data_IF_813531883037
#
_entry.id   IF_813531883037
#
_cell.length_a   1.000
_cell.length_b   1.000
_cell.length_c   1.000
_cell.angle_alpha   90.00
_cell.angle_beta   90.00
_cell.angle_gamma   90.00
#
_symmetry.space_group_name_H-M   'P 1'
#
loop_
_entity.id
_entity.type
_entity.pdbx_description
1 polymer ?
#
# COMPACT_ATOMS: atom_id res chain seq x y z
N UNK A 1 26.54 -5.01 -27.02
CA UNK A 1 26.12 -3.62 -26.06
C UNK A 1 24.88 -3.96 -25.22
N UNK A 2 24.35 -3.86 -24.20
CA UNK A 2 23.23 -4.38 -24.11
C UNK A 2 22.28 -2.49 -24.42
N UNK A 3 21.05 -2.84 -24.59
CA UNK A 3 20.43 -1.97 -25.30
C UNK A 3 19.80 -1.06 -24.05
N UNK A 4 19.06 0.33 -24.10
CA UNK A 4 19.35 1.08 -22.52
C UNK A 4 17.99 0.53 -22.15
N UNK A 5 16.99 0.32 -22.44
CA UNK A 5 15.64 -1.24 -22.16
C UNK A 5 16.40 -2.23 -21.74
N UNK A 6 17.20 -2.91 -22.00
CA UNK A 6 17.51 -4.20 -21.57
C UNK A 6 18.43 -3.77 -20.15
N UNK A 7 19.17 -2.80 -20.14
CA UNK A 7 19.95 -2.23 -18.81
C UNK A 7 19.23 -1.83 -17.55
N UNK A 8 18.21 -1.41 -18.00
CA UNK A 8 17.23 -0.90 -17.05
C UNK A 8 16.10 -2.24 -16.44
N UNK A 9 16.01 -2.49 -17.37
CA UNK A 9 15.21 -3.65 -17.13
C UNK A 9 15.78 -4.67 -16.15
N UNK A 10 16.76 -4.64 -16.36
CA UNK A 10 17.98 -5.72 -15.57
C UNK A 10 18.35 -4.90 -14.42
N UNK A 11 18.36 -3.71 -14.17
CA UNK A 11 18.47 -2.94 -12.97
C UNK A 11 17.79 -3.08 -11.97
N UNK A 12 15.83 -2.65 -12.69
CA UNK A 12 14.89 -2.94 -11.56
C UNK A 12 15.03 -4.42 -10.98
N UNK A 13 14.90 -5.41 -12.13
CA UNK A 13 15.27 -6.62 -11.55
C UNK A 13 16.06 -7.31 -9.79
N UNK A 14 17.65 -6.17 -10.62
CA UNK A 14 18.75 -6.50 -9.04
C UNK A 14 17.93 -5.55 -8.08
N UNK A 15 17.21 -4.17 -8.35
CA UNK A 15 16.81 -3.56 -6.96
C UNK A 15 15.63 -4.49 -6.17
N UNK A 16 14.63 -4.99 -6.95
CA UNK A 16 14.14 -5.85 -6.46
C UNK A 16 14.42 -6.76 -5.64
N UNK A 17 14.88 -7.67 -6.40
CA UNK A 17 15.71 -9.00 -5.66
C UNK A 17 16.59 -8.55 -4.27
N UNK A 18 17.22 -7.27 -4.17
CA UNK A 18 17.89 -6.73 -3.37
C UNK A 18 17.03 -6.02 -2.20
N UNK A 19 15.77 -5.41 -2.36
CA UNK A 19 14.87 -5.48 -1.61
C UNK A 19 14.07 -6.33 -1.01
N UNK A 20 14.07 -7.45 -1.46
CA UNK A 20 13.47 -8.90 -1.09
C UNK A 20 14.14 -9.65 -0.05
N UNK A 21 15.74 -9.38 -0.80
CA UNK A 21 16.97 -9.86 -0.05
C UNK A 21 17.12 -9.64 1.06
N UNK A 22 16.91 -8.08 1.25
CA UNK A 22 16.60 -7.44 2.39
C UNK A 22 15.85 -7.96 3.64
N UNK A 23 14.35 -7.34 2.95
CA UNK A 23 13.51 -7.77 4.00
C UNK A 23 13.56 -9.60 4.43
N UNK A 24 14.09 -10.12 3.59
CA UNK A 24 14.59 -11.86 4.74
C UNK A 24 15.38 -12.07 5.56
N UNK A 25 16.59 -10.96 5.12
CA UNK A 25 18.19 -10.62 5.63
C UNK A 25 17.23 -10.23 6.95
N UNK A 26 16.07 -9.02 7.12
CA UNK A 26 15.47 -8.55 8.32
C UNK A 26 15.24 -9.10 9.44
N UNK A 27 13.89 -10.77 8.22
CA UNK A 27 13.10 -11.55 9.30
C UNK A 27 13.89 -12.80 9.62
N UNK A 28 15.25 -13.00 9.17
CA UNK A 28 15.77 -14.41 9.27
C UNK A 28 16.98 -13.61 10.43
N UNK A 29 17.68 -13.02 10.71
CA UNK A 29 18.79 -12.49 11.11
C UNK A 29 17.95 -12.53 12.92
N UNK A 30 19.08 -13.14 13.72
CA UNK A 30 18.45 -12.56 15.12
C UNK A 30 19.13 -11.28 15.51
N UNK A 31 18.07 -11.08 16.59
CA UNK A 31 18.40 -9.59 17.32
C UNK A 31 19.33 -9.05 17.56
N UNK A 32 20.50 -9.98 18.31
CA UNK A 32 21.70 -9.40 18.96
C UNK A 32 22.72 -9.65 17.39
N UNK A 33 22.48 -10.05 16.67
CA UNK A 33 23.09 -9.93 15.10
C UNK A 33 22.59 -8.69 14.37
N UNK A 34 21.49 -8.27 14.49
CA UNK A 34 21.10 -6.98 14.30
C UNK A 34 21.80 -5.96 14.21
N UNK A 35 21.49 -6.32 15.85
CA UNK A 35 22.16 -4.95 16.41
C UNK A 35 23.58 -4.72 16.53
N UNK A 36 24.44 -5.59 16.37
CA UNK A 36 26.13 -5.53 15.47
C UNK A 36 25.93 -5.19 14.52
N UNK A 37 25.12 -4.93 12.96
CA UNK A 37 25.18 -4.40 12.27
C UNK A 37 24.34 -3.00 12.12
N UNK A 38 23.84 -2.56 13.23
CA UNK A 38 22.92 -1.57 13.04
C UNK A 38 23.30 -0.35 12.49
N UNK A 39 24.68 0.33 12.50
CA UNK A 39 25.07 1.10 11.97
C UNK A 39 24.92 1.39 10.63
N UNK A 40 25.27 -0.09 9.42
CA UNK A 40 25.41 -0.33 8.21
C UNK A 40 23.29 -0.40 7.74
N UNK A 41 22.84 -0.99 8.57
CA UNK A 41 21.30 -0.69 8.12
C UNK A 41 20.98 0.59 7.90
N UNK A 42 21.22 1.58 9.40
CA UNK A 42 20.95 2.68 9.89
C UNK A 42 21.12 3.39 8.52
N UNK A 43 22.70 3.46 7.84
CA UNK A 43 22.92 4.67 6.93
C UNK A 43 22.25 4.11 5.53
N UNK A 44 21.80 2.72 5.10
CA UNK A 44 21.05 2.71 4.36
C UNK A 44 19.60 3.15 3.94
N UNK A 45 18.52 2.81 5.24
CA UNK A 45 17.36 3.58 5.61
C UNK A 45 17.43 4.79 5.81
N UNK A 46 18.37 5.21 6.01
CA UNK A 46 18.55 6.84 6.20
C UNK A 46 19.09 7.63 4.74
N UNK A 47 19.27 7.07 3.83
CA UNK A 47 19.49 7.85 2.47
C UNK A 47 17.89 7.71 1.80
N UNK A 48 18.33 8.78 1.05
CA UNK A 48 16.98 9.73 0.83
C UNK A 48 16.57 8.57 -0.56
N UNK A 49 17.42 8.07 -1.01
CA UNK A 49 17.17 7.66 -2.24
C UNK A 49 16.51 5.95 -1.62
N UNK A 50 16.49 5.64 -0.41
CA UNK A 50 15.52 4.70 -0.12
C UNK A 50 13.98 4.94 0.08
N UNK A 51 13.82 5.78 0.50
CA UNK A 51 12.48 6.56 1.07
C UNK A 51 11.75 6.70 -0.56
N UNK A 52 12.74 7.14 -1.41
CA UNK A 52 11.94 7.66 -2.76
C UNK A 52 11.41 6.27 -3.34
N UNK A 53 11.77 5.17 -3.47
CA UNK A 53 11.33 3.84 -4.10
C UNK A 53 9.90 3.62 -3.90
N UNK A 54 9.18 4.09 -2.91
CA UNK A 54 7.73 4.25 -1.89
C UNK A 54 7.06 5.03 -3.56
N UNK A 55 7.95 5.95 -4.23
CA UNK A 55 6.68 6.46 -5.31
C UNK A 55 7.55 5.95 -6.75
N UNK A 56 7.96 4.97 -6.80
CA UNK A 56 8.79 4.17 -8.18
C UNK A 56 7.75 4.11 -8.91
N UNK A 57 7.86 4.36 -10.03
CA UNK A 57 7.03 4.21 -11.50
C UNK A 57 6.88 2.59 -11.68
N UNK A 58 7.66 1.82 -11.08
CA UNK A 58 7.49 0.30 -11.42
C UNK A 58 6.83 -0.04 -10.20
N UNK A 59 5.73 -0.99 -10.68
CA UNK A 59 4.73 -1.27 -9.40
C UNK A 59 5.67 -2.49 -8.49
N UNK A 60 6.32 -3.29 -9.30
CA UNK A 60 7.64 -4.46 -8.75
C UNK A 60 8.29 -3.84 -6.93
N UNK A 61 8.53 -2.03 -7.90
CA UNK A 61 9.83 -1.79 -7.01
C UNK A 61 9.03 -1.46 -5.76
N UNK A 62 7.86 -0.51 -6.02
CA UNK A 62 6.80 -0.13 -5.03
C UNK A 62 7.07 -1.04 -3.83
N UNK A 63 6.11 -2.22 -4.55
CA UNK A 63 6.19 -3.57 -3.92
C UNK A 63 6.89 -4.09 -2.91
N UNK A 64 8.08 -4.50 -3.50
CA UNK A 64 8.95 -4.49 -2.53
C UNK A 64 9.66 -3.97 -1.86
N UNK A 65 9.12 -2.55 -1.58
CA UNK A 65 10.14 -1.97 -0.84
C UNK A 65 8.98 -1.71 -0.24
N UNK A 66 7.65 -1.46 0.09
CA UNK A 66 6.29 -1.90 1.12
C UNK A 66 6.71 -3.16 2.01
N UNK A 67 6.62 -3.86 1.30
CA UNK A 67 7.05 -5.22 2.17
C UNK A 67 8.54 -5.33 2.90
N UNK A 68 9.71 -3.97 2.53
CA UNK A 68 10.60 -3.94 3.47
C UNK A 68 10.35 -3.25 4.59
N UNK A 69 9.45 -2.12 4.17
CA UNK A 69 8.89 -1.58 5.37
C UNK A 69 8.56 -2.19 6.77
N UNK A 70 7.48 -3.26 6.10
CA UNK A 70 6.59 -4.01 6.78
C UNK A 70 7.76 -4.80 7.59
N UNK A 71 9.04 -5.52 7.32
CA UNK A 71 10.06 -6.42 7.87
C UNK A 71 10.94 -5.09 8.55
N UNK A 72 11.14 -4.22 8.37
CA UNK A 72 11.36 -3.19 9.31
C UNK A 72 10.63 -3.25 10.41
N UNK A 73 9.56 -2.58 10.45
CA UNK A 73 8.42 -2.64 11.98
C UNK A 73 8.34 -3.73 12.37
N UNK A 74 8.30 -4.84 11.96
CA UNK A 74 8.16 -6.19 12.66
C UNK A 74 9.58 -6.79 12.99
N UNK A 75 10.88 -5.96 12.55
CA UNK A 75 11.90 -7.31 13.11
C UNK A 75 13.20 -5.93 13.58
N UNK A 76 12.90 -4.71 12.76
CA UNK A 76 13.93 -3.45 13.35
C UNK A 76 13.34 -1.92 13.54
N UNK A 77 12.56 -2.04 14.61
CA UNK A 77 11.55 -1.05 14.47
C UNK A 77 12.77 0.62 15.00
N UNK A 78 13.76 0.32 15.56
CA UNK A 78 14.77 0.98 16.02
C UNK A 78 15.39 2.08 14.71
N UNK A 79 15.59 0.75 13.68
CA UNK A 79 16.21 1.50 12.25
C UNK A 79 14.95 2.95 11.87
N UNK A 80 13.79 2.75 12.18
CA UNK A 80 12.90 3.73 12.13
C UNK A 80 12.81 4.89 12.78
N UNK A 81 13.42 5.01 14.03
CA UNK A 81 13.17 6.13 15.47
C UNK A 81 13.51 7.53 14.25
N UNK A 82 14.19 8.01 13.77
CA UNK A 82 14.91 8.96 12.99
C UNK A 82 13.99 9.57 11.78
N UNK A 83 12.93 8.23 11.32
CA UNK A 83 12.48 8.11 9.85
C UNK A 83 11.01 7.95 10.06
N UNK A 84 10.49 8.02 11.42
CA UNK A 84 8.73 8.05 11.36
C UNK A 84 8.25 9.23 10.45
N UNK A 85 8.18 10.13 10.37
CA UNK A 85 8.21 11.06 9.26
C UNK A 85 7.87 10.45 7.92
N UNK A 86 9.01 9.91 7.21
CA UNK A 86 9.18 9.13 5.67
C UNK A 86 8.27 7.34 5.58
N UNK A 87 8.43 6.74 6.89
CA UNK A 87 7.13 5.98 6.89
C UNK A 87 5.92 6.29 6.97
N UNK A 88 5.36 7.08 8.00
CA UNK A 88 4.20 7.98 7.68
C UNK A 88 3.51 8.60 6.38
N UNK A 89 5.10 9.48 5.70
CA UNK A 89 4.24 10.45 4.64
C UNK A 89 4.38 8.96 3.95
N UNK A 90 5.36 7.93 3.68
CA UNK A 90 5.03 7.07 2.46
C UNK A 90 3.89 6.01 2.41
N UNK A 91 3.24 5.44 3.73
CA UNK A 91 2.18 4.68 3.67
C UNK A 91 0.83 4.98 3.67
N UNK A 92 0.65 6.83 4.13
CA UNK A 92 -0.08 7.52 3.56
C UNK A 92 -0.53 7.83 2.69
N UNK A 93 0.61 8.87 2.12
CA UNK A 93 0.47 8.61 0.37
C UNK A 93 0.37 7.92 -0.50
N UNK A 94 0.05 6.28 -0.44
CA UNK A 94 0.24 5.70 -0.88
C UNK A 94 -1.34 4.79 -0.45
N UNK A 95 -2.48 4.93 0.21
CA UNK A 95 -3.24 4.37 0.78
C UNK A 95 -4.04 4.10 -0.46
N UNK A 96 -3.92 5.07 -1.46
CA UNK A 96 -5.06 4.95 -2.69
C UNK A 96 -4.27 4.62 -3.68
N UNK A 97 -3.20 3.64 -3.38
CA UNK A 97 -2.05 3.38 -4.40
C UNK A 97 -2.92 2.37 -5.58
N UNK A 98 -2.43 2.94 -7.18
CA UNK A 98 -3.32 2.36 -8.78
C UNK A 98 -3.27 1.30 -8.91
N UNK A 99 -2.07 0.88 -8.54
CA UNK A 99 -1.50 -0.64 -9.16
C UNK A 99 -2.10 -1.58 -8.15
N UNK A 100 -2.96 -2.46 -8.47
CA UNK A 100 -4.09 -3.58 -7.38
C UNK A 100 -3.30 -4.74 -6.86
N UNK A 101 -1.94 -4.42 -7.56
CA UNK A 101 -0.45 -5.91 -6.91
C UNK A 101 0.32 -5.30 -6.08
N UNK A 102 0.07 -3.95 -5.56
CA UNK A 102 1.06 -3.65 -4.99
C UNK A 102 0.00 -2.74 -3.32
N UNK A 103 -1.43 -2.29 -3.97
CA UNK A 103 -2.09 -2.09 -2.60
C UNK A 103 -2.40 -2.70 -1.26
N UNK A 104 -2.87 -4.03 -1.42
CA UNK A 104 -2.27 -4.52 -0.22
C UNK A 104 -1.44 -4.67 0.04
N UNK A 105 -0.01 -4.87 -0.52
CA UNK A 105 1.05 -4.20 0.77
C UNK A 105 1.10 -3.15 1.24
N UNK A 106 0.69 -2.41 0.69
CA UNK A 106 0.48 -0.93 1.25
C UNK A 106 -0.21 -0.31 2.57
N UNK A 107 -1.46 -1.41 2.12
CA UNK A 107 -2.31 -1.57 3.12
C UNK A 107 -1.77 -2.26 4.83
N UNK A 108 -0.86 -3.02 4.61
CA UNK A 108 -0.05 -3.91 5.20
C UNK A 108 0.55 -3.52 6.04
N UNK A 109 1.23 -2.63 5.03
CA UNK A 109 2.51 -1.54 5.99
C UNK A 109 2.17 -0.49 6.53
N UNK A 110 0.79 0.05 6.25
CA UNK A 110 -0.29 1.19 7.13
C UNK A 110 -0.47 1.13 8.29
N UNK A 111 -0.87 -0.57 8.51
CA UNK A 111 -0.87 -0.58 9.64
C UNK A 111 0.04 -0.65 10.34
N UNK A 112 1.20 -1.32 10.31
CA UNK A 112 2.55 -1.99 10.79
C UNK A 112 2.80 -0.29 11.12
N UNK A 113 3.40 0.41 10.32
CA UNK A 113 3.78 1.59 10.74
C UNK A 113 2.63 2.21 11.37
N UNK A 114 1.17 2.15 11.62
CA UNK A 114 0.29 2.82 12.57
C UNK A 114 1.06 1.96 14.01
N UNK A 115 1.05 0.69 13.68
CA UNK A 115 1.37 0.09 15.21
C UNK A 115 2.56 0.64 15.98
N UNK A 116 3.69 0.65 15.11
CA UNK A 116 5.20 1.18 14.96
C UNK A 116 5.41 2.31 15.69
N UNK A 117 4.56 3.27 15.12
CA UNK A 117 5.26 5.01 15.35
C UNK A 117 3.66 5.76 15.61
N UNK A 118 4.26 5.92 17.31
CA UNK A 118 3.51 6.26 18.31
C UNK A 118 2.50 7.39 17.60
N UNK A 119 3.40 8.47 17.01
CA UNK A 119 3.39 9.93 17.28
C UNK A 119 3.16 9.98 15.64
N UNK A 120 2.92 8.92 14.88
CA UNK A 120 2.62 9.04 13.13
C UNK A 120 1.26 10.18 12.95
N UNK A 121 0.76 10.73 13.68
CA UNK A 121 -0.83 11.82 13.25
C UNK A 121 -0.33 12.95 13.25
N UNK A 122 1.06 13.20 13.76
CA UNK A 122 1.86 14.23 14.15
C UNK A 122 2.23 14.76 12.90
N UNK A 123 2.82 13.59 12.02
CA UNK A 123 4.07 13.87 10.86
C UNK A 123 2.56 13.62 9.61
N UNK A 124 1.80 13.56 9.73
CA UNK A 124 0.80 13.55 8.25
C UNK A 124 -0.33 14.57 8.48
N UNK A 125 -0.75 15.58 7.80
CA UNK A 125 -1.98 15.88 7.90
C UNK A 125 -2.95 15.19 7.20
N UNK A 126 -3.96 14.32 8.63
CA UNK A 126 -4.95 13.47 9.00
C UNK A 126 -6.39 14.17 7.04
N UNK A 127 -6.34 15.58 7.81
CA UNK A 127 -7.79 16.03 6.77
C UNK A 127 -6.90 16.23 5.25
N UNK A 128 -5.91 16.29 5.17
CA UNK A 128 -5.31 16.96 3.72
C UNK A 128 -4.30 15.63 3.36
N UNK A 129 -4.07 14.49 3.22
CA UNK A 129 -3.59 13.53 3.07
C UNK A 129 -4.47 12.09 3.39
N UNK A 130 -4.39 12.10 4.26
CA UNK A 130 -5.10 10.52 4.94
C UNK A 130 -6.75 10.61 4.71
N UNK A 131 -7.46 11.21 4.94
CA UNK A 131 -8.45 11.03 4.59
C UNK A 131 -9.63 11.10 3.21
N UNK A 132 -8.60 12.39 2.45
CA UNK A 132 -9.16 11.60 0.99
C UNK A 132 -8.71 10.39 0.73
N UNK A 133 -7.83 10.10 0.60
CA UNK A 133 -7.23 8.66 0.19
C UNK A 133 -8.14 7.56 0.76
N UNK A 134 -8.45 7.58 1.86
CA UNK A 134 -9.08 7.13 2.63
C UNK A 134 -10.62 6.75 2.01
N UNK A 135 -11.30 8.01 1.46
CA UNK A 135 -12.50 7.95 0.92
C UNK A 135 -12.20 7.74 -0.74
N UNK A 136 -11.39 8.13 -1.23
CA UNK A 136 -11.26 7.44 -2.88
C UNK A 136 -11.07 5.94 -2.40
N UNK A 137 -10.34 5.20 -1.77
CA UNK A 137 -10.66 3.59 -1.76
C UNK A 137 -11.69 3.26 -1.66
N UNK A 138 -12.57 3.80 -0.12
CA UNK A 138 -14.03 3.17 -0.28
C UNK A 138 -14.68 3.87 -1.28
N UNK A 139 -15.11 4.32 -2.27
CA UNK A 139 -15.68 4.93 -3.71
C UNK A 139 -15.33 4.08 -4.48
N UNK A 140 -14.24 3.94 -4.44
CA UNK A 140 -13.58 2.73 -5.82
C UNK A 140 -14.25 1.43 -5.41
N UNK A 141 -14.42 0.66 -3.95
CA UNK A 141 -14.79 -0.48 -3.72
C UNK A 141 -13.64 -1.17 -3.35
N UNK A 142 -12.79 -0.35 -2.79
CA UNK A 142 -10.92 -0.93 -2.69
C UNK A 142 -10.34 -1.67 -3.71
N UNK A 143 -10.93 -0.91 -5.03
CA UNK A 143 -9.83 -1.41 -6.23
C UNK A 143 -9.53 -2.71 -6.53
N UNK A 144 -10.48 -3.62 -6.29
CA UNK A 144 -10.68 -4.90 -6.58
C UNK A 144 -9.90 -5.88 -5.48
N UNK A 145 -9.40 -5.17 -4.42
CA UNK A 145 -8.42 -5.77 -3.32
C UNK A 145 -9.15 -5.32 -1.92
N UNK A 146 -11.06 -5.49 -2.11
CA UNK A 146 -11.75 -5.27 -1.03
C UNK A 146 -11.76 -6.15 0.17
N UNK A 147 -11.26 -7.60 -0.48
CA UNK A 147 -11.07 -9.11 0.22
C UNK A 147 -10.43 -8.47 1.50
N UNK A 148 -8.88 -7.88 0.99
CA UNK A 148 -7.93 -7.61 1.91
C UNK A 148 -7.93 -6.47 2.52
N UNK A 149 -8.54 -5.24 1.73
CA UNK A 149 -8.60 -4.36 2.34
C UNK A 149 -9.61 -3.67 3.49
N UNK A 150 -10.75 -4.11 3.21
CA UNK A 150 -12.39 -3.95 4.10
C UNK A 150 -12.16 -4.36 5.87
N UNK A 151 -11.67 -5.41 5.75
CA UNK A 151 -11.21 -6.23 7.07
C UNK A 151 -10.30 -5.64 7.88
N UNK A 152 -9.02 -4.57 7.40
CA UNK A 152 -8.31 -3.47 7.69
C UNK A 152 -9.02 -2.50 8.16
N UNK A 153 -9.77 -2.01 7.31
CA UNK A 153 -10.77 -0.64 8.37
C UNK A 153 -10.76 -0.56 9.38
N UNK A 154 -11.10 -1.19 9.78
CA UNK A 154 -11.56 -1.39 11.25
C UNK A 154 -10.04 -1.16 12.59
N UNK A 155 -8.79 -1.67 12.27
CA UNK A 155 -7.70 -1.78 13.00
C UNK A 155 -7.57 -0.04 12.22
N UNK A 156 -7.34 0.20 11.15
CA UNK A 156 -7.24 1.95 10.91
C UNK A 156 -7.56 3.04 11.48
N UNK A 157 -9.48 2.42 11.66
CA UNK A 157 -10.52 3.75 12.28
C UNK A 157 -9.63 3.31 13.83
N UNK A 158 -9.67 2.39 14.55
CA UNK A 158 -9.39 2.39 16.13
C UNK A 158 -8.26 3.13 16.18
N UNK A 159 -7.00 3.61 15.20
CA UNK A 159 -5.94 4.28 15.49
C UNK A 159 -5.92 5.85 15.36
N UNK A 160 -7.27 6.04 14.34
CA UNK A 160 -7.54 7.42 14.05
C UNK A 160 -7.46 8.22 15.51
N UNK A 161 -6.90 9.12 15.99
CA UNK A 161 -7.08 10.14 17.23
C UNK A 161 -8.44 11.28 17.18
N UNK A 162 -9.20 11.48 18.11
CA UNK A 162 -10.43 11.96 18.17
C UNK A 162 -10.02 13.52 17.77
N UNK A 163 -9.63 14.20 17.46
CA UNK A 163 -8.67 15.88 17.06
C UNK A 163 -9.00 15.75 15.17
N UNK A 164 -8.64 14.19 15.15
CA UNK A 164 -8.87 13.81 13.78
C UNK A 164 -9.61 13.68 13.20
N UNK A 165 -10.85 12.89 13.62
CA UNK A 165 -11.97 12.45 13.19
C UNK A 165 -12.92 13.94 13.50
N UNK A 166 -12.59 15.02 14.27
CA UNK A 166 -13.39 16.10 14.13
C UNK A 166 -14.42 15.97 14.10
N UNK A 167 -16.13 16.51 13.89
CA UNK A 167 -16.98 16.03 14.47
C UNK A 167 -17.44 14.50 13.86
N UNK A 168 -17.87 13.81 15.07
CA UNK A 168 -17.70 12.39 15.07
C UNK A 168 -18.80 11.75 14.10
N UNK A 169 -20.13 12.12 14.12
CA UNK A 169 -21.06 11.78 13.52
C UNK A 169 -20.81 12.66 11.77
N UNK A 170 -20.54 13.07 11.54
CA UNK A 170 -20.13 13.97 10.16
C UNK A 170 -18.83 12.75 9.20
N UNK A 171 -18.15 12.32 10.38
CA UNK A 171 -17.16 11.10 9.93
C UNK A 171 -17.44 9.81 9.50
N UNK A 172 -18.35 10.08 10.53
CA UNK A 172 -18.45 8.14 10.05
C UNK A 172 -19.93 8.45 9.09
N UNK A 173 -20.88 9.61 9.12
CA UNK A 173 -21.27 9.58 7.79
C UNK A 173 -20.97 9.72 6.47
N UNK A 174 -19.78 10.58 6.38
CA UNK A 174 -18.77 10.30 5.12
C UNK A 174 -18.28 9.04 4.83
N UNK A 175 -17.53 8.49 5.95
CA UNK A 175 -17.25 6.59 5.77
C UNK A 175 -17.57 5.90 5.49
N UNK A 176 -19.18 5.92 5.83
CA UNK A 176 -20.61 5.27 6.02
C UNK A 176 -21.26 5.20 4.08
N UNK A 177 -20.87 6.79 3.91
CA UNK A 177 -21.40 7.28 2.52
C UNK A 177 -20.78 6.63 1.09
N UNK A 178 -19.48 7.03 1.59
CA UNK A 178 -18.32 6.38 0.52
C UNK A 178 -18.19 4.63 -0.27
N UNK A 179 -18.21 4.05 1.53
CA UNK A 179 -18.66 2.54 1.57
C UNK A 179 -19.37 2.43 0.28
N UNK A 180 -20.83 3.13 1.20
CA UNK A 180 -21.86 2.60 0.43
C UNK A 180 -22.17 2.80 -1.45
N UNK A 181 -21.24 4.05 -1.54
CA UNK A 181 -21.25 4.42 -3.02
C UNK A 181 -19.66 3.19 -4.30
N UNK A 182 -19.41 3.13 -3.01
CA UNK A 182 -18.40 1.69 -3.66
C UNK A 182 -18.56 0.08 -3.86
N UNK A 183 -19.83 -0.09 -3.16
CA UNK A 183 -20.32 -0.97 -3.34
C UNK A 183 -21.54 -1.14 -4.34
N UNK A 184 -22.07 -0.02 -4.41
CA UNK A 184 -23.13 0.40 -5.91
C UNK A 184 -22.64 0.45 -7.08
N UNK A 185 -21.25 0.79 -7.16
CA UNK A 185 -20.16 1.04 -8.05
C UNK A 185 -19.78 -0.54 -8.88
N UNK A 186 -19.57 -1.36 -7.87
CA UNK A 186 -19.06 -3.08 -8.04
C UNK A 186 -20.44 -3.73 -8.62
N UNK A 187 -21.41 -3.37 -8.13
CA UNK A 187 -23.05 -4.18 -8.32
C UNK A 187 -23.05 -3.63 -10.24
N UNK A 188 -23.08 -2.17 -10.33
CA UNK A 188 -23.17 -2.00 -12.08
C UNK A 188 -22.34 -2.59 -12.58
N UNK A 189 -20.70 -2.61 -12.23
CA UNK A 189 -19.52 -3.30 -12.84
C UNK A 189 -19.72 -4.87 -13.24
N UNK A 190 -20.20 -5.24 -12.11
CA UNK A 190 -20.75 -6.51 -12.02
C UNK A 190 -21.64 -6.79 -13.06
N UNK A 191 -22.56 -6.24 -13.18
CA UNK A 191 -23.95 -6.48 -14.16
C UNK A 191 -23.73 -5.83 -15.74
N UNK A 192 -22.84 -5.06 -15.63
CA UNK A 192 -22.07 -4.67 -17.14
C UNK A 192 -21.19 -6.23 -17.85
N UNK A 193 -19.92 -6.66 -17.05
CA UNK A 193 -19.70 -7.86 -17.58
C UNK A 193 -20.50 -9.12 -17.73
N UNK A 194 -21.66 -9.29 -16.87
CA UNK A 194 -22.55 -10.14 -17.53
C UNK A 194 -23.26 -10.02 -18.41
N UNK A 195 -23.81 -9.15 -18.68
CA UNK A 195 -24.36 -8.40 -20.36
C UNK A 195 -23.42 -8.87 -21.31
N UNK A 196 -22.17 -8.29 -21.19
CA UNK A 196 -20.88 -8.95 -22.08
C UNK A 196 -20.70 -9.59 -22.44
N UNK A 197 -20.47 -11.16 -21.74
CA UNK A 197 -20.36 -11.84 -21.23
C UNK A 197 -21.44 -13.32 -22.46
N UNK A 198 -22.74 -12.42 -21.74
CA UNK A 198 -23.68 -13.25 -23.06
C UNK A 198 -23.73 -12.74 -24.44
N UNK A 199 -22.87 -11.62 -24.76
CA UNK A 199 -23.19 -10.91 -25.80
C UNK A 199 -22.53 -12.10 -26.71
N UNK A 200 -21.05 -12.05 -26.00
CA UNK A 200 -20.12 -12.97 -26.81
C UNK A 200 -20.19 -14.32 -26.92
N UNK A 201 -20.79 -15.21 -25.82
CA UNK A 201 -21.39 -16.27 -25.72
C UNK A 201 -22.47 -16.63 -27.18
N UNK A 202 -23.52 -15.47 -27.27
CA UNK A 202 -24.74 -15.56 -28.03
C UNK A 202 -24.05 -15.41 -29.56
N UNK A 203 -22.75 -14.49 -29.90
CA UNK A 203 -22.07 -14.36 -31.15
C UNK A 203 -21.06 -15.48 -31.93
N UNK A 204 -21.14 -15.98 -30.81
CA UNK A 204 -20.14 -16.99 -30.47
C UNK A 204 -21.24 -18.13 -31.49
N UNK A 205 -22.32 -18.10 -30.99
CA UNK A 205 -23.19 -19.64 -31.31
C UNK A 205 -23.66 -19.48 -32.89
N UNK A 206 -23.79 -18.50 -33.03
CA UNK A 206 -24.37 -17.78 -34.13
C UNK A 206 -23.20 -17.58 -35.32
N UNK A 207 -22.29 -17.66 -35.01
CA UNK A 207 -21.01 -17.99 -36.07
C UNK A 207 -20.38 -19.60 -36.19
N UNK A 208 -21.01 -20.54 -35.62
CA UNK A 208 -20.99 -22.07 -36.08
C UNK A 208 -22.08 -22.73 -36.65
N UNK A 209 -23.02 -21.85 -36.41
CA UNK A 209 -24.53 -21.99 -37.25
C UNK A 209 -24.25 -21.55 -38.85
N UNK A 210 -23.61 -20.99 -39.14
CA UNK A 210 -22.96 -20.63 -40.33
C UNK A 210 -21.84 -21.15 -41.11
#
# INVERSE_FOLDING_TARGET
TATEDEMEAKYQRVLVSSLQGYSLYLAKLPQDQLKMVYDINKKLVSSKKFWKYSKHTIPMVRNAWFSTLIALCQKAPELLADETAHACVSVFNNLDEADPTVLPTVWDAALHVLTTVQDCWFHVSAEKLVLPKLWNILRQGGQGNAATIFPNLMPLLSKIPVPVRGDTASFYTKFFSNMRQGYSCMKHIKSVKHKEEKKKDFSYELAKDM
#
